data_IF_819755476659
#
_entry.id   IF_819755476659
#
_cell.length_a   1.000
_cell.length_b   1.000
_cell.length_c   1.000
_cell.angle_alpha   90.00
_cell.angle_beta   90.00
_cell.angle_gamma   90.00
#
_symmetry.space_group_name_H-M   'P 1'
#
loop_
_entity.id
_entity.type
_entity.pdbx_description
1 polymer ?
#
# COMPACT_ATOMS: atom_id res chain seq x y z
N UNK A 1 7.22 27.19 -11.21
CA UNK A 1 8.19 27.20 -11.82
C UNK A 1 9.09 27.78 -12.79
N UNK A 2 8.40 28.67 -13.86
CA UNK A 2 9.33 29.76 -14.27
C UNK A 2 10.42 30.57 -13.02
N UNK A 3 9.18 31.16 -12.31
CA UNK A 3 10.31 31.73 -11.58
C UNK A 3 11.45 30.60 -10.29
N UNK A 4 11.04 29.59 -10.39
CA UNK A 4 12.07 28.58 -10.23
C UNK A 4 13.29 28.26 -10.97
N UNK A 5 13.52 29.23 -12.13
CA UNK A 5 14.59 29.07 -13.10
C UNK A 5 14.37 27.50 -14.24
N UNK A 6 13.16 27.52 -14.00
CA UNK A 6 12.82 26.26 -14.97
C UNK A 6 12.81 26.58 -16.59
N UNK A 7 13.18 26.70 -18.16
CA UNK A 7 13.15 26.72 -18.58
C UNK A 7 10.90 26.54 -19.14
N UNK A 8 10.77 27.49 -20.17
CA UNK A 8 9.14 27.25 -20.67
C UNK A 8 8.88 25.69 -21.69
N UNK A 9 9.64 25.10 -22.06
CA UNK A 9 9.27 23.69 -22.14
C UNK A 9 9.86 22.55 -20.93
N UNK A 10 10.69 22.63 -20.01
CA UNK A 10 10.37 22.02 -18.74
C UNK A 10 9.16 22.69 -17.95
N UNK A 11 9.02 23.74 -17.71
CA UNK A 11 7.60 24.24 -17.25
C UNK A 11 6.09 23.28 -17.71
N UNK A 12 6.30 23.21 -19.47
CA UNK A 12 5.68 22.48 -19.79
C UNK A 12 5.15 21.20 -20.08
N UNK A 13 6.32 20.42 -20.09
CA UNK A 13 6.72 19.04 -19.76
C UNK A 13 6.35 18.70 -18.06
N UNK A 14 6.76 18.93 -17.06
CA UNK A 14 6.52 19.00 -15.81
C UNK A 14 5.16 19.02 -15.69
N UNK A 15 3.97 20.14 -16.14
CA UNK A 15 2.94 20.32 -15.81
C UNK A 15 1.86 19.11 -16.93
N UNK A 16 2.49 18.59 -18.03
CA UNK A 16 1.92 17.52 -18.58
C UNK A 16 2.00 16.32 -18.01
N UNK A 17 3.02 15.98 -17.05
CA UNK A 17 3.60 14.63 -16.60
C UNK A 17 2.49 15.18 -15.16
N UNK A 18 2.11 16.11 -14.42
CA UNK A 18 1.43 16.03 -13.59
C UNK A 18 -0.73 16.31 -13.26
N UNK A 19 -0.20 16.86 -14.90
CA UNK A 19 -2.12 16.31 -15.39
C UNK A 19 -2.28 15.10 -15.54
N UNK A 20 -1.47 14.27 -16.45
CA UNK A 20 -1.42 13.08 -17.00
C UNK A 20 -1.77 11.93 -15.46
N UNK A 21 -0.94 11.89 -14.50
CA UNK A 21 -1.03 11.41 -13.05
C UNK A 21 -2.56 11.80 -12.90
N UNK A 22 -3.04 12.99 -12.98
CA UNK A 22 -4.13 13.49 -12.15
C UNK A 22 -5.29 12.79 -13.04
N UNK A 23 -5.56 13.01 -14.40
CA UNK A 23 -6.07 12.05 -15.05
C UNK A 23 -6.04 10.05 -14.47
N UNK A 24 -4.86 9.85 -14.93
CA UNK A 24 -4.83 8.67 -13.96
C UNK A 24 -5.33 8.15 -12.83
N UNK A 25 -5.55 9.20 -11.57
CA UNK A 25 -6.22 8.98 -10.61
C UNK A 25 -7.35 9.35 -10.58
N UNK A 26 -8.10 10.24 -11.82
CA UNK A 26 -9.56 10.29 -11.83
C UNK A 26 -9.93 9.01 -12.49
N UNK A 27 -9.84 8.15 -13.77
CA UNK A 27 -10.14 7.14 -13.94
C UNK A 27 -9.95 5.93 -13.03
N UNK A 28 -9.27 6.01 -11.78
CA UNK A 28 -9.02 4.53 -10.73
C UNK A 28 -10.29 5.21 -9.70
N UNK A 29 -11.04 6.46 -10.17
CA UNK A 29 -12.04 6.49 -8.72
C UNK A 29 -13.38 5.64 -9.21
N UNK A 30 -13.49 4.75 -8.18
CA UNK A 30 -14.44 3.68 -7.99
C UNK A 30 -15.90 4.26 -7.86
N UNK A 31 -17.03 3.80 -8.06
CA UNK A 31 -18.16 4.43 -8.21
C UNK A 31 -18.74 4.37 -6.58
N UNK A 32 -18.55 3.55 -6.18
CA UNK A 32 -18.25 3.41 -4.50
C UNK A 32 -17.79 4.32 -3.87
N UNK A 33 -16.65 4.82 -4.01
CA UNK A 33 -16.32 5.90 -3.91
C UNK A 33 -17.06 7.05 -3.54
N UNK A 34 -17.40 7.34 -4.95
CA UNK A 34 -18.37 8.96 -5.48
C UNK A 34 -19.39 8.53 -4.36
N UNK A 35 -19.97 7.39 -4.00
CA UNK A 35 -21.21 7.09 -3.32
C UNK A 35 -21.05 7.67 -1.88
N UNK A 36 -19.97 7.26 -1.23
CA UNK A 36 -19.32 7.69 -0.47
C UNK A 36 -19.36 8.81 0.22
N UNK A 37 -18.72 9.79 -0.83
CA UNK A 37 -18.59 10.66 -1.02
C UNK A 37 -19.74 11.86 -1.04
N UNK A 38 -20.80 11.06 -1.47
CA UNK A 38 -22.44 12.06 -2.02
C UNK A 38 -22.74 11.62 -0.11
N UNK A 39 -22.69 10.43 0.01
CA UNK A 39 -23.32 10.38 1.49
C UNK A 39 -22.40 11.17 2.43
N UNK A 40 -21.88 11.28 2.93
CA UNK A 40 -20.87 12.01 4.06
C UNK A 40 -20.94 13.28 3.59
N UNK A 41 -21.22 14.10 2.26
CA UNK A 41 -22.10 15.43 2.16
C UNK A 41 -23.56 15.43 2.81
N UNK A 42 -23.81 14.53 2.22
CA UNK A 42 -25.64 14.59 3.29
C UNK A 42 -25.25 14.31 4.49
N UNK A 43 -24.85 13.47 4.98
CA UNK A 43 -24.40 13.31 6.55
C UNK A 43 -24.48 14.94 7.03
N UNK A 44 -23.18 15.17 6.55
CA UNK A 44 -22.47 16.02 7.64
C UNK A 44 -23.14 17.70 7.35
N UNK A 45 -24.84 17.93 6.44
CA UNK A 45 -25.48 18.60 6.25
C UNK A 45 -26.56 18.90 7.94
N UNK A 46 -26.61 17.55 8.31
CA UNK A 46 -27.28 17.32 9.48
C UNK A 46 -26.37 17.36 10.57
N UNK A 47 -25.34 16.49 10.84
CA UNK A 47 -24.28 17.06 11.81
C UNK A 47 -23.05 16.86 11.04
N UNK A 48 -22.12 17.42 11.86
CA UNK A 48 -20.68 17.51 11.07
C UNK A 48 -19.60 16.51 11.34
N UNK A 49 -20.53 15.94 12.57
CA UNK A 49 -19.33 14.68 13.38
C UNK A 49 -20.36 13.36 12.89
N UNK A 50 -21.20 13.03 12.01
CA UNK A 50 -21.76 11.74 11.33
C UNK A 50 -20.74 11.39 9.95
N UNK A 51 -20.51 10.45 10.00
CA UNK A 51 -19.57 9.70 8.89
C UNK A 51 -20.55 8.63 8.35
N UNK A 52 -20.23 8.38 7.44
CA UNK A 52 -20.97 7.21 6.95
C UNK A 52 -19.64 6.62 5.83
N UNK A 53 -18.92 5.32 6.37
CA UNK A 53 -17.83 4.18 6.23
C UNK A 53 -18.56 3.35 5.12
N UNK A 54 -17.80 2.81 3.57
CA UNK A 54 -18.17 1.84 3.38
C UNK A 54 -17.57 0.22 3.94
N UNK A 55 -18.36 -0.53 3.13
CA UNK A 55 -17.70 -1.67 3.99
C UNK A 55 -16.02 -1.84 4.11
N UNK A 56 -15.28 -1.45 3.09
CA UNK A 56 -14.25 -1.49 3.18
C UNK A 56 -13.24 -0.55 3.84
N UNK A 57 -13.78 0.96 4.04
CA UNK A 57 -13.36 2.05 4.74
C UNK A 57 -13.84 1.55 6.06
N UNK A 58 -15.04 0.75 6.66
CA UNK A 58 -15.43 0.60 8.08
C UNK A 58 -14.28 -0.60 8.31
N UNK A 59 -13.77 -1.32 7.41
CA UNK A 59 -12.77 -2.37 8.17
C UNK A 59 -11.21 -1.71 8.46
N UNK A 60 -10.78 -0.68 7.42
CA UNK A 60 -9.59 -0.20 7.81
C UNK A 60 -10.05 0.79 9.06
N UNK A 61 -10.67 1.41 9.25
CA UNK A 61 -11.25 1.83 10.84
C UNK A 61 -11.24 1.71 11.86
N UNK A 62 -11.50 -0.34 11.65
CA UNK A 62 -11.69 -1.09 12.67
C UNK A 62 -10.08 -1.56 13.02
N UNK A 63 -9.52 -1.36 11.83
CA UNK A 63 -8.19 -1.73 12.20
C UNK A 63 -7.03 -0.81 12.66
N UNK A 64 -7.46 0.26 12.45
CA UNK A 64 -6.96 1.57 13.39
C UNK A 64 -7.38 1.64 14.37
N UNK A 65 -8.69 1.66 15.25
CA UNK A 65 -8.96 1.52 16.57
C UNK A 65 -8.35 0.37 17.17
N UNK A 66 -8.20 -1.06 16.88
CA UNK A 66 -8.02 -1.97 17.13
C UNK A 66 -6.52 -2.09 16.99
N UNK A 67 -5.58 -1.14 16.62
CA UNK A 67 -4.37 -1.24 16.50
C UNK A 67 -3.90 -2.83 15.99
N UNK A 68 -4.81 -3.54 15.25
CA UNK A 68 -4.18 -4.24 14.80
C UNK A 68 -4.69 -5.38 13.80
N UNK A 69 -4.32 -6.04 12.11
CA UNK A 69 -4.53 -6.44 11.62
C UNK A 69 -4.00 -8.21 11.24
N UNK A 70 -4.78 -8.71 10.26
CA UNK A 70 -4.14 -10.43 9.71
C UNK A 70 -3.36 -9.80 8.44
N UNK A 71 -1.95 -10.31 8.18
CA UNK A 71 -1.71 -10.16 7.06
C UNK A 71 0.04 -10.52 7.25
N UNK A 72 0.77 -10.02 6.12
CA UNK A 72 2.23 -10.49 6.06
C UNK A 72 3.43 -9.60 7.16
N UNK A 73 2.60 -8.49 7.43
CA UNK A 73 3.45 -7.60 8.61
C UNK A 73 4.97 -6.70 7.38
N UNK A 74 4.22 -6.17 6.58
CA UNK A 74 5.25 -5.53 5.61
C UNK A 74 3.93 -3.72 5.75
N UNK A 75 5.05 -3.01 5.47
CA UNK A 75 5.16 -1.15 5.15
C UNK A 75 5.30 -1.72 2.90
N UNK A 76 4.05 -0.97 2.46
CA UNK A 76 4.36 -0.68 1.34
C UNK A 76 4.35 0.49 0.68
N UNK A 77 4.57 1.11 -0.08
CA UNK A 77 4.56 2.23 -1.06
C UNK A 77 4.27 1.44 -3.08
N UNK A 78 3.80 2.35 -3.10
CA UNK A 78 3.35 2.30 -4.69
C UNK A 78 4.66 3.37 -5.48
N UNK A 79 5.35 2.53 -6.04
CA UNK A 79 6.98 3.42 -6.88
C UNK A 79 7.06 3.12 -8.66
N UNK A 80 6.73 3.64 -8.91
CA UNK A 80 6.45 3.22 -10.61
C UNK A 80 6.46 2.53 -10.89
N UNK A 81 4.84 2.48 -10.96
CA UNK A 81 3.61 1.21 -10.80
C UNK A 81 3.70 0.19 -10.11
N UNK A 82 4.94 -0.08 -9.30
CA UNK A 82 4.94 -1.38 -8.31
C UNK A 82 4.52 -0.80 -7.49
N UNK A 83 4.03 -2.03 -6.63
CA UNK A 83 3.78 -2.10 -4.90
C UNK A 83 4.97 -2.51 -4.73
N UNK A 84 5.51 -1.91 -4.18
CA UNK A 84 6.91 -2.42 -3.41
C UNK A 84 7.27 -2.07 -2.13
N UNK A 85 8.11 -3.20 -1.03
CA UNK A 85 8.16 -3.12 0.09
C UNK A 85 9.15 -2.42 0.62
N UNK A 86 8.52 -1.51 1.81
CA UNK A 86 9.39 -0.18 2.34
C UNK A 86 10.12 -0.79 3.75
N UNK A 87 9.42 -1.56 4.32
CA UNK A 87 9.87 -2.19 5.59
C UNK A 87 9.32 -3.18 5.96
N UNK A 88 9.96 -4.14 6.42
CA UNK A 88 9.10 -5.22 7.27
C UNK A 88 9.16 -5.15 8.94
N UNK A 89 7.83 -5.49 9.13
CA UNK A 89 7.32 -5.19 11.03
C UNK A 89 7.84 -6.64 11.51
N UNK A 90 8.62 -6.10 12.59
CA UNK A 90 9.52 -7.07 13.41
C UNK A 90 8.24 -7.49 14.12
N UNK A 91 8.66 -9.38 14.27
CA UNK A 91 7.77 -10.32 14.83
C UNK A 91 6.11 -10.62 13.63
N UNK A 92 6.58 -9.42 12.43
CA UNK A 92 5.17 -10.23 11.87
C UNK A 92 5.65 -11.71 10.80
N UNK A 93 4.74 -12.07 9.85
CA UNK A 93 5.03 -13.00 9.27
C UNK A 93 6.05 -13.41 8.09
N UNK A 94 6.59 -11.96 7.31
CA UNK A 94 7.33 -11.71 6.34
C UNK A 94 8.74 -11.73 7.06
N UNK A 95 8.52 -10.88 8.18
CA UNK A 95 9.87 -10.56 9.10
C UNK A 95 10.94 -12.61 9.25
N UNK A 96 9.58 -12.96 10.02
CA UNK A 96 9.65 -14.15 10.42
C UNK A 96 10.50 -15.35 9.40
N UNK A 97 9.77 -15.33 8.03
CA UNK A 97 10.09 -16.34 6.84
C UNK A 97 11.30 -15.96 6.13
N UNK A 98 11.60 -14.43 6.18
CA UNK A 98 13.53 -13.95 6.29
C UNK A 98 13.28 -14.06 4.64
N UNK A 99 12.34 -13.79 3.95
CA UNK A 99 12.49 -14.25 2.08
C UNK A 99 12.53 -12.97 1.52
N UNK A 100 11.79 -12.34 2.14
CA UNK A 100 10.59 -10.69 1.68
C UNK A 100 12.31 -9.99 1.96
N UNK A 101 12.86 -8.70 0.95
CA UNK A 101 13.53 -7.79 1.34
C UNK A 101 12.93 -6.07 1.20
N UNK A 102 13.71 -5.57 1.76
CA UNK A 102 12.91 -3.90 1.53
C UNK A 102 13.52 -3.75 -0.27
N UNK A 103 12.37 -2.98 -0.86
CA UNK A 103 13.03 -2.37 -2.34
C UNK A 103 12.79 -3.77 -3.18
N UNK A 104 12.06 -4.97 -2.50
CA UNK A 104 10.98 -5.89 -3.48
C UNK A 104 10.03 -5.52 -3.92
N UNK A 105 10.09 -5.57 -5.45
CA UNK A 105 8.83 -5.21 -5.67
C UNK A 105 7.33 -6.30 -6.31
N UNK A 106 6.58 -6.22 -5.82
CA UNK A 106 5.32 -7.43 -6.01
C UNK A 106 4.87 -6.85 -7.67
N UNK A 107 4.71 -8.32 -8.35
CA UNK A 107 4.09 -8.06 -9.49
C UNK A 107 2.99 -8.74 -9.91
N UNK A 108 2.55 -9.78 -8.90
CA UNK A 108 1.42 -10.69 -9.41
C UNK A 108 1.09 -10.93 -7.52
N UNK A 109 -0.07 -11.71 -7.00
CA UNK A 109 -0.74 -11.92 -5.75
C UNK A 109 -1.38 -13.08 -6.16
N UNK A 110 -1.24 -14.49 -5.22
CA UNK A 110 -1.88 -15.42 -5.45
C UNK A 110 -2.78 -15.93 -3.98
N UNK A 111 -4.09 -16.08 -3.75
CA UNK A 111 -4.40 -16.97 -3.15
C UNK A 111 -4.24 -17.94 -3.00
N UNK A 112 -3.74 -18.80 -1.48
CA UNK A 112 -3.78 -20.74 -1.23
C UNK A 112 -2.63 -20.81 -2.10
N UNK A 113 -2.30 -22.09 -1.74
CA UNK A 113 -1.18 -23.15 -2.54
C UNK A 113 -1.67 -23.00 -4.05
N UNK A 114 -2.68 -23.20 -4.06
CA UNK A 114 -2.93 -23.46 -5.62
C UNK A 114 -3.74 -22.29 -6.63
N UNK A 115 -3.99 -21.27 -5.82
CA UNK A 115 -4.65 -20.15 -6.70
C UNK A 115 -3.77 -19.56 -7.78
N UNK A 116 -4.12 -18.98 -8.85
CA UNK A 116 -3.94 -18.10 -9.71
C UNK A 116 -3.41 -17.10 -9.59
N UNK A 117 -1.94 -16.72 -10.10
CA UNK A 117 -1.42 -15.13 -9.66
C UNK A 117 -2.62 -14.67 -10.86
N UNK A 118 -2.93 -13.14 -9.84
CA UNK A 118 -3.45 -12.20 -10.79
C UNK A 118 -2.06 -10.91 -10.36
N UNK A 119 -1.65 -10.27 -11.76
CA UNK A 119 -0.88 -9.31 -11.99
C UNK A 119 -1.93 -7.95 -11.33
N UNK A 120 -0.47 -7.47 -10.59
CA UNK A 120 -1.09 -6.02 -9.81
C UNK A 120 -0.19 -4.84 -10.24
N UNK A 121 0.60 -4.78 -11.36
CA UNK A 121 1.27 -3.97 -11.99
C UNK A 121 0.81 -2.69 -12.41
N UNK A 122 0.51 -1.35 -12.14
CA UNK A 122 -0.31 -0.42 -11.88
C UNK A 122 -1.67 -0.31 -11.29
N UNK A 123 -1.85 -1.02 -10.51
CA UNK A 123 -3.18 -0.96 -9.51
C UNK A 123 -2.78 0.13 -8.33
N UNK A 124 -4.07 -0.35 -8.18
CA UNK A 124 -3.73 0.93 -6.93
C UNK A 124 -3.41 0.25 -5.78
N UNK A 125 -2.38 0.35 -4.70
CA UNK A 125 -1.66 0.21 -3.62
C UNK A 125 -2.77 -0.57 -2.45
N UNK A 126 -3.96 0.23 -2.50
CA UNK A 126 -5.43 -0.29 -1.41
C UNK A 126 -5.78 -1.40 -2.11
N UNK A 127 -5.78 -2.00 -3.41
CA UNK A 127 -6.48 -3.08 -3.94
C UNK A 127 -5.94 -4.23 -3.70
N UNK A 128 -4.18 -4.14 -3.95
CA UNK A 128 -3.25 -4.46 -4.14
C UNK A 128 -2.52 -5.35 -2.08
N UNK A 129 -3.33 -4.10 -1.06
CA UNK A 129 -3.33 -4.44 0.09
C UNK A 129 -4.38 -5.69 0.47
N UNK A 130 -5.37 -5.20 0.31
CA UNK A 130 -7.04 -5.98 -0.06
C UNK A 130 -6.35 -7.34 -0.30
N UNK A 131 -5.46 -7.48 -1.34
CA UNK A 131 -5.28 -9.25 -1.68
C UNK A 131 -4.40 -9.72 -0.79
N UNK A 132 -3.47 -8.61 -0.53
CA UNK A 132 -1.97 -9.43 0.62
C UNK A 132 -2.47 -9.61 1.84
N UNK A 133 -3.68 -8.75 2.67
CA UNK A 133 -4.23 -8.96 3.57
C UNK A 133 -5.50 -10.23 3.62
N UNK A 134 -5.82 -10.50 5.18
CA UNK A 134 -6.54 -11.70 4.83
C UNK A 134 -6.61 -12.48 6.15
N UNK A 135 -7.86 -13.56 6.60
CA UNK A 135 -7.52 -14.30 7.46
C UNK A 135 -6.29 -14.86 7.80
N UNK A 136 -6.63 -14.87 9.35
CA UNK A 136 -4.73 -15.61 10.02
C UNK A 136 -4.82 -16.75 9.93
N UNK A 137 -3.78 -17.43 9.37
CA UNK A 137 -3.27 -19.10 8.95
C UNK A 137 -3.58 -19.62 7.56
N UNK A 138 -3.83 -18.29 7.20
CA UNK A 138 -3.98 -18.75 5.10
C UNK A 138 -3.02 -18.47 4.57
N UNK A 139 -2.61 -18.61 3.87
CA UNK A 139 -1.62 -18.69 2.38
C UNK A 139 -1.96 -17.65 1.44
N UNK A 140 -1.09 -16.48 1.27
CA UNK A 140 -0.71 -15.63 0.39
C UNK A 140 0.60 -15.92 -0.39
N UNK A 141 0.67 -16.20 -1.61
CA UNK A 141 1.88 -15.99 -2.61
C UNK A 141 2.10 -15.03 -3.23
N UNK A 142 3.13 -14.12 -3.17
CA UNK A 142 3.57 -13.27 -4.04
C UNK A 142 4.52 -13.79 -4.68
N UNK A 143 4.27 -12.87 -6.20
CA UNK A 143 5.61 -12.62 -6.96
C UNK A 143 6.53 -11.73 -6.89
N UNK A 144 7.33 -11.22 -7.02
CA UNK A 144 8.57 -10.45 -6.36
C UNK A 144 9.59 -10.55 -7.54
N UNK A 145 9.90 -9.37 -7.97
CA UNK A 145 11.26 -8.67 -8.75
C UNK A 145 12.04 -8.17 -7.65
N UNK A 146 13.34 -8.95 -7.52
CA UNK A 146 13.93 -8.56 -6.34
C UNK A 146 14.62 -6.84 -6.52
N UNK A 147 14.99 -6.18 -5.47
CA UNK A 147 15.56 -5.15 -5.29
C UNK A 147 16.68 -5.02 -6.28
N UNK A 148 16.96 -3.79 -7.47
CA UNK A 148 18.04 -3.81 -8.27
C UNK A 148 17.71 -4.70 -9.24
N UNK A 149 17.16 -5.50 -9.53
CA UNK A 149 16.87 -6.56 -11.05
C UNK A 149 17.10 -6.06 -12.30
N UNK A 150 17.77 -6.29 -12.99
CA UNK A 150 17.67 -5.89 -14.48
C UNK A 150 16.72 -6.28 -15.26
N UNK A 151 16.39 -5.31 -16.16
CA UNK A 151 15.31 -5.59 -16.90
C UNK A 151 15.58 -7.28 -17.90
N UNK A 152 13.89 -8.18 -17.00
CA UNK A 152 14.15 -9.55 -17.78
C UNK A 152 14.93 -10.93 -16.87
N UNK A 153 15.12 -9.98 -15.58
CA UNK A 153 15.40 -10.98 -14.23
C UNK A 153 13.77 -11.12 -13.79
N UNK A 154 14.30 -12.68 -13.94
CA UNK A 154 13.19 -13.77 -13.72
C UNK A 154 12.51 -13.71 -11.93
N UNK A 155 11.28 -13.54 -11.78
CA UNK A 155 10.04 -13.16 -10.71
C UNK A 155 10.46 -14.63 -9.75
N UNK A 156 10.63 -14.09 -8.68
CA UNK A 156 10.57 -15.54 -7.52
C UNK A 156 9.26 -15.06 -6.90
N UNK A 157 9.06 -16.63 -6.10
CA UNK A 157 7.62 -17.06 -6.11
C UNK A 157 7.61 -17.14 -4.25
N UNK A 158 7.22 -16.41 -3.51
CA UNK A 158 7.29 -16.17 -2.12
C UNK A 158 6.30 -16.95 -1.53
N UNK A 159 5.45 -17.82 -0.57
CA UNK A 159 4.57 -18.22 -0.12
C UNK A 159 4.59 -17.73 1.52
N UNK A 160 3.32 -16.87 2.01
CA UNK A 160 3.63 -16.39 3.78
C UNK A 160 2.34 -17.11 4.11
N UNK A 161 2.30 -17.27 4.90
CA UNK A 161 1.31 -17.76 6.11
C UNK A 161 0.90 -16.39 6.60
N UNK A 162 -0.22 -16.06 6.27
CA UNK A 162 -1.02 -14.75 7.30
C UNK A 162 -1.07 -15.31 8.28
N UNK A 163 -0.52 -14.04 9.26
CA UNK A 163 -0.87 -13.68 10.99
C UNK A 163 -0.86 -12.36 11.84
N UNK A 164 -1.26 -12.12 13.08
CA UNK A 164 -1.70 -11.28 13.35
C UNK A 164 -0.23 -10.24 13.23
N UNK A 165 -0.61 -9.15 13.44
CA UNK A 165 0.40 -8.01 13.06
C UNK A 165 -0.28 -6.73 13.94
N UNK A 166 0.42 -6.67 14.92
CA UNK A 166 0.65 -5.41 15.59
C UNK A 166 0.98 -3.93 15.89
N UNK A 167 0.29 -3.00 15.25
CA UNK A 167 0.88 -1.58 14.78
C UNK A 167 2.04 -0.89 15.97
N UNK A 168 1.59 -1.25 17.30
CA UNK A 168 2.19 -1.02 18.70
C UNK A 168 3.28 -1.05 18.12
N UNK A 169 4.28 -2.35 18.05
CA UNK A 169 5.37 -2.38 17.42
C UNK A 169 6.32 -1.55 16.47
N UNK A 170 5.32 -0.51 15.52
CA UNK A 170 5.41 0.62 14.74
C UNK A 170 5.82 1.58 15.26
N UNK A 171 5.13 1.85 16.26
CA UNK A 171 4.89 3.30 17.01
C UNK A 171 5.77 3.30 18.22
N UNK A 172 6.76 2.27 18.57
CA UNK A 172 7.65 2.25 19.50
C UNK A 172 9.37 2.24 18.49
N UNK A 173 9.16 1.68 17.09
CA UNK A 173 10.20 1.80 16.37
C UNK A 173 10.51 3.13 15.72
N UNK A 174 9.22 4.05 15.39
CA UNK A 174 9.09 5.51 14.92
C UNK A 174 9.81 5.87 16.07
N UNK A 175 9.48 6.10 17.34
CA UNK A 175 10.13 6.62 18.30
C UNK A 175 11.29 6.71 18.95
N UNK A 176 12.04 5.67 18.77
CA UNK A 176 13.35 4.96 18.85
C UNK A 176 14.13 6.13 17.65
N UNK A 177 13.98 5.40 16.60
CA UNK A 177 14.22 6.32 15.53
C UNK A 177 14.29 7.89 15.38
N UNK A 178 13.29 8.59 16.13
CA UNK A 178 13.42 10.34 16.04
C UNK A 178 14.71 10.55 17.08
N UNK A 179 14.49 9.75 17.97
CA UNK A 179 15.46 9.68 19.24
C UNK A 179 17.17 9.88 18.78
N UNK A 180 17.33 8.66 18.29
CA UNK A 180 18.86 8.77 17.59
C UNK A 180 19.12 9.96 16.58
N UNK A 181 18.11 10.75 15.73
CA UNK A 181 18.18 11.51 14.71
C UNK A 181 18.29 12.73 16.09
N UNK A 182 18.37 13.10 16.85
CA UNK A 182 18.25 14.21 17.83
C UNK A 182 19.50 14.16 18.68
N UNK A 183 20.35 13.04 18.79
CA UNK A 183 21.48 12.90 19.40
C UNK A 183 23.09 12.56 18.50
N UNK A 184 22.92 12.80 16.97
CA UNK A 184 23.42 13.37 16.68
C UNK A 184 23.67 14.61 15.67
#
# INVERSE_FOLDING_TARGET
LLLAGKTWTEARDTLRTRYERVLKRVDQIKPEEVFETYLNAYARAFDPHSNYFSPRNSEEYKIQMSLNYEGIGASLQLIDDHVTIMNLIEGGPAAADGKLKASDRITAVAQGTEGNFTDVVGWRIDDVVQLIRGKGDTTVRLQILPAGAAPGTAETVISLVRGKVTLEAQAAQRGRQRDQRHLG
#
